data_IF_049101603661
#
_entry.id   IF_049101603661
#
_cell.length_a   1.000
_cell.length_b   1.000
_cell.length_c   1.000
_cell.angle_alpha   90.00
_cell.angle_beta   90.00
_cell.angle_gamma   90.00
#
_symmetry.space_group_name_H-M   'P 1'
#
loop_
_entity.id
_entity.type
_entity.pdbx_description
1 polymer ?
#
# COMPACT_ATOMS: atom_id res chain seq x y z
N UNK A 1 12.92 -12.90 28.89
CA UNK A 1 12.04 -12.44 29.09
C UNK A 1 11.17 -12.28 27.54
N UNK A 2 10.80 -13.33 27.33
CA UNK A 2 9.56 -13.18 26.03
C UNK A 2 8.39 -12.28 26.14
N UNK A 3 9.04 -11.16 25.03
CA UNK A 3 7.82 -10.07 25.05
C UNK A 3 7.16 -10.84 24.24
N UNK A 4 5.48 -11.09 24.87
CA UNK A 4 4.61 -11.40 23.90
C UNK A 4 3.62 -10.12 23.09
N UNK A 5 3.79 -10.11 21.67
CA UNK A 5 3.59 -9.28 21.16
C UNK A 5 1.22 -9.57 21.54
N UNK A 6 0.74 -8.31 21.56
CA UNK A 6 -0.40 -8.13 21.58
C UNK A 6 -1.30 -8.65 20.99
N UNK A 7 -1.87 -9.88 21.15
CA UNK A 7 -3.17 -10.58 19.86
C UNK A 7 -3.96 -9.06 19.93
N UNK A 8 -4.26 -8.78 18.76
CA UNK A 8 -5.11 -7.74 18.41
C UNK A 8 -6.50 -8.49 18.14
N UNK A 9 -7.36 -8.50 19.01
CA UNK A 9 -8.93 -8.66 19.28
C UNK A 9 -9.74 -8.39 18.61
N UNK A 10 -10.24 -9.36 17.56
CA UNK A 10 -10.92 -8.95 15.82
C UNK A 10 -12.48 -9.16 16.36
N UNK A 11 -13.24 -8.26 17.06
CA UNK A 11 -14.83 -8.06 16.78
C UNK A 11 -15.63 -7.77 15.17
N UNK A 12 -15.61 -9.08 15.08
CA UNK A 12 -16.44 -9.71 13.50
C UNK A 12 -18.46 -8.71 13.75
N UNK A 13 -17.99 -7.46 13.06
CA UNK A 13 -19.02 -6.79 12.91
C UNK A 13 -19.95 -6.20 11.49
N UNK A 14 -21.30 -7.06 11.23
CA UNK A 14 -21.55 -6.24 9.72
C UNK A 14 -22.40 -5.17 9.75
N UNK A 15 -21.97 -4.68 8.80
CA UNK A 15 -22.34 -3.13 8.76
C UNK A 15 -22.88 -2.62 7.44
N UNK A 16 -23.91 -2.09 7.49
CA UNK A 16 -24.58 -1.43 6.39
C UNK A 16 -23.88 0.08 6.12
N UNK A 17 -23.47 0.74 5.45
CA UNK A 17 -23.03 2.15 5.34
C UNK A 17 -24.12 2.91 4.04
N UNK A 18 -24.75 3.92 4.89
CA UNK A 18 -24.71 4.88 3.87
C UNK A 18 -23.78 5.75 3.33
N UNK A 19 -23.49 6.25 2.15
CA UNK A 19 -22.73 6.97 1.58
C UNK A 19 -22.61 8.63 2.27
N UNK A 20 -21.31 9.02 3.03
CA UNK A 20 -21.29 10.33 3.59
C UNK A 20 -21.13 11.43 2.02
N UNK A 21 -22.48 11.82 2.48
CA UNK A 21 -22.05 13.15 1.26
C UNK A 21 -20.75 14.09 1.62
N UNK A 22 -19.90 14.29 0.29
CA UNK A 22 -18.48 14.66 0.10
C UNK A 22 -18.39 16.01 0.82
N UNK A 23 -17.18 16.09 1.71
CA UNK A 23 -16.31 16.83 2.31
C UNK A 23 -15.88 17.57 1.08
N UNK A 24 -15.98 18.82 1.25
CA UNK A 24 -15.26 20.00 0.83
C UNK A 24 -14.09 20.05 0.98
N UNK A 25 -13.01 20.04 -0.06
CA UNK A 25 -11.62 20.24 0.66
C UNK A 25 -10.10 19.61 0.13
N UNK A 26 -10.97 18.36 -0.74
CA UNK A 26 -10.06 17.76 -1.81
C UNK A 26 -10.09 17.07 -2.56
N UNK A 27 -9.80 18.38 -3.98
CA UNK A 27 -10.00 17.90 -4.88
C UNK A 27 -9.19 17.16 -6.09
N UNK A 28 -10.20 16.32 -6.83
CA UNK A 28 -9.64 15.67 -7.64
C UNK A 28 -9.33 16.29 -9.09
N UNK A 29 -7.69 16.32 -9.09
CA UNK A 29 -7.64 17.21 -10.47
C UNK A 29 -7.02 16.09 -11.11
N UNK A 30 -7.70 15.95 -12.09
CA UNK A 30 -7.83 14.65 -13.17
C UNK A 30 -6.66 15.60 -13.90
N UNK A 31 -5.38 14.96 -14.53
CA UNK A 31 -4.72 15.04 -15.46
C UNK A 31 -4.18 16.50 -15.46
N UNK A 32 -3.44 17.07 -14.78
CA UNK A 32 -2.06 17.98 -14.66
C UNK A 32 -0.80 17.14 -15.31
N UNK A 33 -0.24 18.03 -16.19
CA UNK A 33 0.70 17.40 -17.28
C UNK A 33 2.23 17.21 -16.65
N UNK A 34 2.42 17.70 -15.23
CA UNK A 34 3.85 17.77 -14.47
C UNK A 34 3.97 16.48 -13.89
N UNK A 35 3.50 15.44 -13.51
CA UNK A 35 4.08 14.30 -13.40
C UNK A 35 4.72 13.58 -14.47
N UNK A 36 5.82 12.60 -14.39
CA UNK A 36 5.85 12.07 -15.52
C UNK A 36 4.79 10.51 -15.59
N UNK A 37 4.78 10.29 -16.69
CA UNK A 37 4.43 9.00 -17.28
C UNK A 37 5.05 8.11 -18.05
N UNK A 38 5.30 6.59 -18.22
CA UNK A 38 5.94 5.85 -19.12
C UNK A 38 6.99 5.29 -18.81
N UNK A 39 8.54 5.30 -19.48
CA UNK A 39 9.72 4.80 -18.76
C UNK A 39 10.06 6.22 -17.90
N UNK A 40 10.32 5.18 -16.91
CA UNK A 40 11.25 5.80 -15.53
C UNK A 40 12.65 5.15 -15.13
N UNK A 41 13.20 5.80 -14.25
CA UNK A 41 14.53 5.06 -13.82
C UNK A 41 14.54 3.54 -14.24
N UNK A 42 13.82 2.94 -14.35
CA UNK A 42 14.08 1.08 -14.16
C UNK A 42 13.75 0.73 -15.53
N UNK A 43 13.54 1.61 -16.35
CA UNK A 43 13.12 1.30 -17.98
C UNK A 43 15.10 0.90 -18.37
N UNK A 44 15.80 1.28 -17.75
CA UNK A 44 17.08 0.81 -17.97
C UNK A 44 17.36 -0.77 -17.91
N UNK A 45 16.83 -1.62 -16.93
CA UNK A 45 16.89 -2.47 -16.18
C UNK A 45 16.76 -3.24 -16.70
N UNK A 46 16.75 -4.13 -17.17
CA UNK A 46 15.42 -5.69 -17.63
C UNK A 46 15.82 -6.43 -16.25
N UNK A 47 14.43 -6.89 -16.02
CA UNK A 47 13.80 -7.49 -14.80
C UNK A 47 14.56 -6.71 -13.74
N UNK A 48 14.83 -5.40 -13.50
CA UNK A 48 15.60 -4.26 -12.46
C UNK A 48 16.33 -4.88 -11.90
N UNK A 49 17.54 -5.93 -12.66
CA UNK A 49 18.65 -6.40 -12.12
C UNK A 49 19.36 -5.21 -12.34
N UNK A 50 20.05 -5.04 -10.80
CA UNK A 50 21.40 -3.64 -11.14
C UNK A 50 20.32 -2.16 -10.58
N UNK A 51 19.20 -2.50 -10.60
CA UNK A 51 18.60 -1.25 -10.22
C UNK A 51 18.81 -0.78 -8.84
N UNK A 52 18.97 -1.37 -7.49
CA UNK A 52 18.75 -1.19 -6.55
C UNK A 52 20.54 -0.07 -5.97
N UNK A 53 21.28 -0.08 -7.75
CA UNK A 53 22.27 0.80 -7.50
C UNK A 53 22.69 1.99 -8.15
N UNK A 54 21.07 2.16 -8.68
CA UNK A 54 20.74 3.46 -9.24
C UNK A 54 20.55 4.53 -8.47
N UNK A 55 21.02 5.81 -8.50
CA UNK A 55 20.69 7.06 -7.91
C UNK A 55 19.74 7.25 -7.46
N UNK A 56 19.23 7.44 -6.41
CA UNK A 56 17.92 7.94 -5.97
C UNK A 56 16.76 6.82 -5.40
N UNK A 57 17.20 5.04 -5.83
CA UNK A 57 16.79 3.94 -5.35
C UNK A 57 17.16 4.16 -3.63
N UNK A 58 16.34 3.66 -3.12
CA UNK A 58 16.36 3.58 -1.30
C UNK A 58 15.98 2.40 -0.96
N UNK A 59 15.50 1.08 -1.81
CA UNK A 59 15.32 -0.31 -1.05
C UNK A 59 14.80 -0.95 -2.96
N UNK A 60 15.44 -2.01 -3.17
CA UNK A 60 15.13 -2.84 -4.07
C UNK A 60 15.15 -4.28 -3.90
N UNK A 61 13.92 -5.18 -4.32
CA UNK A 61 14.21 -6.60 -3.96
C UNK A 61 13.57 -6.63 -4.98
N UNK A 62 13.80 -7.74 -5.44
CA UNK A 62 12.69 -8.89 -6.97
C UNK A 62 12.84 -10.61 -6.87
N UNK A 63 13.12 -10.53 -5.07
CA UNK A 63 13.08 -11.58 -4.24
C UNK A 63 13.75 -12.90 -4.92
N UNK A 64 14.68 -12.73 -5.59
CA UNK A 64 15.67 -13.49 -6.58
C UNK A 64 16.43 -14.56 -5.41
N UNK A 65 16.98 -13.37 -4.35
CA UNK A 65 17.70 -14.30 -3.67
C UNK A 65 16.98 -15.93 -2.48
N UNK A 66 15.80 -16.05 -2.98
CA UNK A 66 14.76 -17.16 -2.46
C UNK A 66 14.53 -16.99 -0.95
N UNK A 67 14.56 -15.87 -0.50
CA UNK A 67 14.24 -15.83 0.79
C UNK A 67 13.90 -14.23 1.37
N UNK A 68 13.92 -13.52 2.47
CA UNK A 68 13.55 -12.50 2.87
C UNK A 68 14.35 -11.60 3.91
N UNK A 69 15.72 -11.68 3.07
CA UNK A 69 16.43 -11.44 4.29
C UNK A 69 17.02 -9.89 3.80
N UNK A 70 16.57 -9.54 2.71
CA UNK A 70 16.46 -7.81 2.37
C UNK A 70 15.26 -6.82 3.34
N UNK A 71 14.37 -7.55 3.64
CA UNK A 71 13.34 -7.06 4.70
C UNK A 71 13.79 -7.53 6.24
N UNK A 72 12.92 -6.16 7.16
CA UNK A 72 13.25 -6.26 8.45
C UNK A 72 12.34 -6.99 9.10
N UNK A 73 11.25 -7.14 8.59
CA UNK A 73 9.79 -8.12 9.17
C UNK A 73 9.45 -8.62 8.69
N UNK A 74 9.19 -10.17 8.72
CA UNK A 74 8.23 -10.70 8.00
C UNK A 74 7.12 -11.70 8.74
N UNK A 75 5.90 -11.90 8.23
CA UNK A 75 4.90 -13.37 8.71
C UNK A 75 5.22 -14.68 8.59
N UNK A 76 6.67 -15.13 8.94
CA UNK A 76 7.33 -15.95 9.15
C UNK A 76 6.70 -17.20 10.05
N UNK A 77 5.61 -17.18 10.85
CA UNK A 77 5.31 -17.76 11.77
C UNK A 77 4.01 -18.43 11.33
N UNK A 78 2.90 -17.49 10.82
CA UNK A 78 1.68 -17.77 9.84
C UNK A 78 1.83 -18.40 8.77
N UNK A 79 3.42 -18.93 8.46
CA UNK A 79 3.47 -19.86 7.24
C UNK A 79 2.62 -19.64 5.83
N UNK A 80 2.16 -18.38 5.58
CA UNK A 80 1.47 -17.69 4.75
C UNK A 80 2.03 -16.69 3.76
N UNK A 81 3.32 -16.35 3.99
CA UNK A 81 4.13 -15.86 3.22
C UNK A 81 5.26 -16.14 2.69
N UNK A 82 5.83 -16.65 1.55
CA UNK A 82 6.93 -17.36 0.62
C UNK A 82 7.32 -17.11 0.15
N UNK A 83 8.61 -17.30 -0.25
CA UNK A 83 9.02 -16.92 -1.67
C UNK A 83 8.40 -18.34 -2.98
N UNK A 84 8.49 -17.84 -4.26
CA UNK A 84 7.94 -18.56 -4.68
C UNK A 84 8.30 -18.95 -6.39
N UNK A 85 8.83 -19.53 -7.34
CA UNK A 85 8.95 -19.31 -8.50
C UNK A 85 7.69 -18.88 -9.00
N UNK A 86 8.27 -17.50 -9.93
CA UNK A 86 7.42 -16.44 -10.69
C UNK A 86 6.59 -16.78 -11.68
N UNK A 87 5.11 -17.25 -10.96
CA UNK A 87 3.98 -17.60 -12.56
C UNK A 87 4.64 -17.19 -13.75
N UNK A 88 4.61 -17.99 -14.85
CA UNK A 88 4.45 -17.37 -16.24
C UNK A 88 5.35 -16.09 -16.72
N UNK A 89 6.05 -15.74 -15.94
CA UNK A 89 7.05 -14.12 -16.18
C UNK A 89 8.34 -14.27 -16.42
N UNK A 90 8.77 -14.44 -16.97
CA UNK A 90 10.75 -14.55 -17.31
C UNK A 90 10.76 -13.15 -17.69
N UNK A 91 10.00 -11.87 -17.60
CA UNK A 91 10.48 -10.63 -17.79
C UNK A 91 10.83 -10.14 -16.29
N UNK A 92 10.09 -10.79 -15.17
CA UNK A 92 10.39 -10.32 -13.62
C UNK A 92 11.02 -10.95 -13.06
N UNK A 93 11.60 -12.10 -13.49
CA UNK A 93 12.83 -13.38 -12.71
C UNK A 93 12.37 -14.62 -12.68
N UNK A 94 12.72 -15.33 -11.45
CA UNK A 94 12.82 -16.43 -11.11
C UNK A 94 12.25 -16.91 -9.90
N UNK A 95 11.86 -15.55 -9.13
CA UNK A 95 11.52 -15.66 -7.64
C UNK A 95 9.72 -14.50 -7.53
N UNK A 96 9.26 -14.77 -6.80
CA UNK A 96 8.38 -13.71 -5.95
C UNK A 96 7.57 -14.08 -5.19
N UNK A 97 7.62 -13.07 -3.88
CA UNK A 97 6.71 -13.24 -2.73
C UNK A 97 5.23 -13.71 -3.03
N UNK A 98 4.81 -14.91 -2.71
CA UNK A 98 3.65 -15.13 -2.84
C UNK A 98 2.84 -14.50 -1.46
N UNK A 99 1.70 -14.49 -1.18
CA UNK A 99 1.13 -13.97 0.07
C UNK A 99 -0.02 -14.89 -0.27
N UNK A 100 -0.54 -15.70 1.07
CA UNK A 100 -1.93 -16.72 1.08
C UNK A 100 -2.46 -16.25 2.05
N UNK A 101 -3.72 -15.65 1.96
CA UNK A 101 -4.39 -15.41 3.21
C UNK A 101 -5.82 -15.89 3.19
N UNK A 102 -5.93 -17.02 4.26
CA UNK A 102 -6.61 -17.64 4.29
C UNK A 102 -7.86 -17.53 5.27
N UNK A 103 -9.46 -17.39 5.28
CA UNK A 103 -10.27 -17.00 5.83
C UNK A 103 -10.69 -17.46 7.16
N UNK A 104 -10.62 -17.04 7.74
CA UNK A 104 -11.19 -17.64 9.34
C UNK A 104 -10.14 -18.37 10.17
N UNK A 105 -8.78 -18.37 9.95
CA UNK A 105 -7.57 -18.70 10.39
C UNK A 105 -6.15 -17.47 9.91
N UNK A 106 -5.35 -17.94 9.29
CA UNK A 106 -4.33 -16.63 8.63
C UNK A 106 -5.04 -15.51 7.92
N UNK A 107 -5.65 -14.72 8.64
CA UNK A 107 -6.55 -13.61 7.06
C UNK A 107 -5.22 -12.98 6.24
N UNK A 108 -3.99 -12.76 6.77
CA UNK A 108 -3.37 -12.28 5.56
C UNK A 108 -1.63 -12.20 6.26
N UNK A 109 -0.79 -11.89 5.63
CA UNK A 109 0.69 -11.66 6.15
C UNK A 109 1.09 -11.04 4.70
N UNK A 110 2.61 -10.54 5.05
CA UNK A 110 3.30 -9.40 4.37
C UNK A 110 4.75 -9.32 4.92
N UNK A 111 5.70 -8.55 4.54
CA UNK A 111 6.88 -8.49 4.59
C UNK A 111 6.92 -6.79 5.05
N UNK A 112 7.72 -6.23 5.55
CA UNK A 112 7.89 -4.97 5.83
C UNK A 112 9.43 -4.02 5.97
N UNK A 113 9.64 -3.35 4.86
CA UNK A 113 11.10 -2.74 5.07
C UNK A 113 10.66 -1.24 5.75
N UNK A 114 11.81 -1.20 6.73
CA UNK A 114 11.77 0.27 7.13
C UNK A 114 13.06 1.16 6.40
N UNK A 115 13.35 2.20 6.17
CA UNK A 115 14.36 3.07 5.55
C UNK A 115 14.13 4.50 6.05
N UNK A 116 15.29 5.62 5.59
CA UNK A 116 15.64 6.28 5.82
C UNK A 116 14.40 7.01 5.04
N UNK A 117 14.00 8.12 5.14
CA UNK A 117 12.85 8.49 4.18
C UNK A 117 13.53 10.16 3.46
N UNK A 118 12.88 10.87 2.65
CA UNK A 118 12.82 11.71 1.66
C UNK A 118 11.29 12.20 1.63
N UNK A 119 11.63 14.20 1.03
CA UNK A 119 10.32 14.56 0.98
C UNK A 119 9.41 14.23 0.01
N UNK A 120 9.73 13.84 -1.16
CA UNK A 120 8.88 12.94 -2.04
C UNK A 120 9.80 11.34 -2.03
N UNK A 121 8.66 10.14 -1.92
CA UNK A 121 8.75 9.13 -2.44
C UNK A 121 7.99 8.43 -3.00
N UNK A 122 8.85 7.69 -4.47
CA UNK A 122 8.11 6.53 -5.36
C UNK A 122 8.06 5.19 -4.58
N UNK A 123 6.67 4.23 -4.85
CA UNK A 123 6.86 3.09 -4.48
C UNK A 123 6.36 2.69 -5.64
N UNK A 124 7.22 1.76 -5.93
CA UNK A 124 6.93 0.47 -7.09
C UNK A 124 6.63 -0.70 -6.72
N UNK A 125 5.74 -1.25 -7.34
CA UNK A 125 6.03 -3.07 -7.55
C UNK A 125 5.11 -3.42 -8.64
N UNK A 126 5.40 -4.93 -8.85
CA UNK A 126 4.56 -5.89 -9.34
C UNK A 126 3.58 -6.52 -8.64
N UNK A 127 2.21 -6.74 -9.63
CA UNK A 127 1.15 -8.05 -8.36
C UNK A 127 0.51 -8.35 -9.92
N UNK A 128 0.24 -9.81 -9.20
CA UNK A 128 -0.89 -10.88 -9.79
C UNK A 128 -1.55 -11.46 -8.96
N UNK A 129 -3.09 -11.16 -9.32
CA UNK A 129 -3.88 -11.77 -8.46
C UNK A 129 -4.44 -13.22 -9.11
N UNK A 130 -4.55 -14.54 -8.33
CA UNK A 130 -4.70 -15.71 -8.85
C UNK A 130 -5.91 -15.74 -9.01
N UNK A 131 -6.45 -16.20 -10.07
CA UNK A 131 -7.26 -16.68 -10.87
C UNK A 131 -9.01 -16.61 -10.21
N UNK A 132 -8.67 -17.09 -8.84
CA UNK A 132 -10.15 -17.15 -8.14
C UNK A 132 -9.91 -15.84 -6.82
N UNK A 133 -9.01 -15.47 -6.86
CA UNK A 133 -8.83 -14.35 -5.96
C UNK A 133 -10.14 -13.64 -5.73
N UNK A 134 -10.14 -13.23 -4.33
CA UNK A 134 -11.60 -12.67 -4.18
C UNK A 134 -11.28 -11.10 -3.38
N UNK A 135 -11.88 -10.61 -2.63
CA UNK A 135 -11.93 -9.20 -2.21
C UNK A 135 -10.34 -9.30 -1.50
N UNK A 136 -9.39 -8.23 -1.66
CA UNK A 136 -8.71 -7.85 -0.54
C UNK A 136 -8.69 -7.00 0.39
N UNK A 137 -8.80 -7.20 1.58
CA UNK A 137 -8.89 -5.59 2.32
C UNK A 137 -7.48 -5.35 2.41
N UNK A 138 -6.52 -5.10 2.90
CA UNK A 138 -5.55 -4.23 2.95
C UNK A 138 -4.03 -5.05 2.21
N UNK A 139 -3.32 -4.03 1.55
CA UNK A 139 -2.55 -4.63 0.54
C UNK A 139 -1.08 -3.86 0.74
N UNK A 140 -0.46 -3.15 -0.07
CA UNK A 140 0.20 -2.51 0.07
C UNK A 140 0.61 -1.16 0.91
N UNK A 141 1.40 -0.69 1.53
CA UNK A 141 0.75 0.63 3.00
C UNK A 141 2.19 1.15 2.85
N UNK A 142 2.31 2.16 2.63
CA UNK A 142 3.51 3.32 2.97
C UNK A 142 2.81 4.22 4.36
N UNK A 143 4.03 3.49 5.69
CA UNK A 143 3.64 4.30 6.87
C UNK A 143 4.17 5.11 7.39
N UNK A 144 3.89 6.16 8.26
CA UNK A 144 5.22 7.03 8.77
C UNK A 144 5.33 6.82 10.13
N UNK A 145 6.51 6.72 10.97
CA UNK A 145 6.50 6.57 12.01
C UNK A 145 7.63 7.77 12.78
N UNK A 146 7.26 8.09 13.99
CA UNK A 146 8.32 9.04 14.59
C UNK A 146 9.82 8.78 14.38
N UNK A 147 10.36 7.59 14.50
CA UNK A 147 11.39 7.14 15.00
C UNK A 147 11.95 5.97 13.91
N UNK A 148 12.65 5.13 13.58
CA UNK A 148 13.16 4.26 13.19
C UNK A 148 13.71 2.92 14.08
N UNK A 149 13.73 3.78 15.35
CA UNK A 149 14.16 2.78 16.49
C UNK A 149 12.98 2.69 17.86
N UNK A 150 13.36 1.73 18.81
CA UNK A 150 12.37 1.44 19.82
C UNK A 150 11.02 1.10 19.62
N UNK A 151 10.54 1.83 20.49
CA UNK A 151 8.71 1.86 20.52
C UNK A 151 7.99 2.46 19.25
N UNK A 152 9.04 3.89 19.32
CA UNK A 152 8.42 4.75 17.97
C UNK A 152 8.45 4.31 16.72
N UNK A 153 8.94 3.21 16.31
CA UNK A 153 9.30 2.69 15.00
C UNK A 153 7.86 2.11 14.36
N UNK A 154 6.91 1.75 15.38
CA UNK A 154 5.36 0.71 15.32
C UNK A 154 4.63 1.82 15.10
N UNK A 155 4.72 3.23 15.52
CA UNK A 155 3.79 4.34 15.48
C UNK A 155 2.76 4.01 14.71
N UNK A 156 3.09 3.31 12.90
CA UNK A 156 2.23 3.80 11.88
C UNK A 156 1.50 2.66 11.51
N UNK A 157 1.68 1.49 12.85
CA UNK A 157 1.03 0.05 12.64
C UNK A 157 -0.36 -0.05 13.44
N UNK A 158 -0.56 0.52 14.07
CA UNK A 158 -1.86 0.87 14.80
C UNK A 158 -2.47 1.78 14.07
N UNK A 159 -3.85 2.10 15.09
CA UNK A 159 -4.44 2.89 15.23
C UNK A 159 -5.84 2.95 13.58
N UNK A 160 -6.18 2.07 13.59
CA UNK A 160 -7.44 1.59 13.11
C UNK A 160 -8.58 2.01 13.48
N UNK A 161 -9.28 3.33 12.91
CA UNK A 161 -10.93 4.00 13.80
C UNK A 161 -10.13 5.17 14.17
N UNK A 162 -9.02 5.42 14.37
CA UNK A 162 -8.27 6.41 15.32
C UNK A 162 -7.26 7.63 14.19
N UNK A 163 -8.05 8.65 14.17
CA UNK A 163 -8.12 9.83 13.57
C UNK A 163 -6.84 10.02 13.77
N UNK A 164 -5.33 10.09 13.15
CA UNK A 164 -3.87 10.44 13.46
C UNK A 164 -3.81 12.50 14.27
N UNK A 165 -3.12 12.45 15.12
CA UNK A 165 -2.80 14.15 15.56
C UNK A 165 -1.81 14.71 14.46
N UNK A 166 -1.06 14.20 13.74
CA UNK A 166 0.04 14.47 13.34
C UNK A 166 1.33 14.58 13.49
N UNK A 167 1.65 14.03 14.68
CA UNK A 167 2.85 14.27 14.89
C UNK A 167 3.50 12.72 15.55
N UNK A 168 3.07 11.79 15.34
CA UNK A 168 3.13 10.11 15.67
C UNK A 168 3.06 9.72 14.21
N UNK A 169 1.95 9.38 13.60
CA UNK A 169 1.97 8.53 12.09
C UNK A 169 0.90 9.70 11.11
N UNK A 170 0.88 9.05 10.35
CA UNK A 170 0.31 8.78 9.24
C UNK A 170 0.14 7.43 8.25
N UNK A 171 -0.62 6.78 7.51
CA UNK A 171 -0.65 5.82 6.51
C UNK A 171 -1.16 6.66 5.26
N UNK A 172 -0.70 5.35 4.20
CA UNK A 172 -1.60 5.29 2.70
C UNK A 172 -0.95 4.51 2.10
N UNK A 173 -2.24 3.50 2.20
CA UNK A 173 -2.29 1.99 1.24
C UNK A 173 -2.40 2.74 -0.54
N UNK A 174 -2.35 1.66 -1.58
CA UNK A 174 -2.87 1.72 -2.17
C UNK A 174 -3.18 0.16 -2.42
N UNK A 175 -4.28 0.09 -2.93
CA UNK A 175 -5.00 -1.35 -2.63
C UNK A 175 -6.14 -1.39 -3.51
N UNK A 176 -6.28 -2.94 -3.76
CA UNK A 176 -7.78 -3.35 -4.36
C UNK A 176 -9.00 -2.95 -3.73
N UNK A 177 -10.17 -1.83 -4.34
CA UNK A 177 -11.77 -1.45 -3.71
C UNK A 177 -12.58 -2.06 -4.64
N UNK A 178 -13.35 -3.33 -4.29
CA UNK A 178 -14.80 -3.95 -4.32
C UNK A 178 -15.93 -2.66 -3.81
N UNK A 179 -15.76 -1.71 -3.63
CA UNK A 179 -16.85 -0.40 -3.66
C UNK A 179 -18.25 -1.24 -3.21
N UNK A 180 -18.00 -2.16 -1.93
CA UNK A 180 -19.02 -2.33 -1.05
C UNK A 180 -19.63 -3.50 -2.28
N UNK A 181 -19.39 -4.34 -2.74
CA UNK A 181 -19.73 -5.54 -3.28
C UNK A 181 -20.15 -4.72 -5.14
N UNK A 182 -19.89 -3.48 -5.88
CA UNK A 182 -20.17 -2.97 -6.99
C UNK A 182 -19.21 -3.34 -8.40
N UNK A 183 -17.92 -3.13 -7.32
CA UNK A 183 -17.26 -3.88 -8.46
C UNK A 183 -16.68 -5.13 -8.18
N UNK A 184 -16.76 -5.79 -9.12
CA UNK A 184 -16.25 -7.57 -9.48
C UNK A 184 -14.93 -7.77 -8.51
N UNK A 185 -14.30 -8.51 -8.32
CA UNK A 185 -13.39 -8.53 -6.73
C UNK A 185 -11.91 -9.11 -8.31
N UNK A 186 -10.74 -8.75 -7.59
CA UNK A 186 -10.68 -7.80 -6.46
C UNK A 186 -10.49 -6.36 -6.62
N UNK A 187 -11.22 -5.60 -7.63
CA UNK A 187 -12.20 -4.62 -7.80
C UNK A 187 -11.26 -3.67 -8.10
N UNK A 188 -11.16 -2.12 -8.11
CA UNK A 188 -10.49 -1.21 -8.67
C UNK A 188 -9.40 -0.91 -7.94
N UNK A 189 -8.46 -0.07 -8.27
CA UNK A 189 -7.09 0.53 -7.40
C UNK A 189 -7.82 1.90 -6.98
N UNK A 190 -7.43 1.75 -5.64
CA UNK A 190 -8.14 2.74 -4.84
C UNK A 190 -7.05 3.30 -3.36
N UNK A 191 -6.52 4.72 -3.28
CA UNK A 191 -5.68 4.68 -1.80
C UNK A 191 -6.89 4.50 -0.78
N UNK A 192 -6.50 4.26 0.42
CA UNK A 192 -6.65 4.56 1.87
C UNK A 192 -6.05 5.25 2.83
N UNK A 193 -6.12 6.13 2.96
CA UNK A 193 -5.50 6.95 3.69
C UNK A 193 -5.75 7.38 5.17
N UNK A 194 -5.00 7.56 6.35
CA UNK A 194 -4.72 8.60 7.43
C UNK A 194 -3.82 9.05 7.39
N UNK A 195 -4.65 10.54 7.78
CA UNK A 195 -3.89 11.44 8.38
C UNK A 195 -4.38 12.34 8.93
N UNK A 196 -4.24 13.18 9.48
CA UNK A 196 -4.64 14.79 11.06
C UNK A 196 -5.81 15.50 10.55
N UNK A 197 -6.23 15.29 8.83
CA UNK A 197 -7.26 16.25 8.68
C UNK A 197 -8.06 15.67 8.11
N UNK A 198 -8.42 14.01 8.46
CA UNK A 198 -9.09 13.34 7.99
C UNK A 198 -10.37 13.44 9.03
N UNK A 199 -11.34 12.65 8.51
CA UNK A 199 -13.42 13.14 8.89
C UNK A 199 -13.12 12.08 10.17
N UNK A 200 -13.77 12.27 11.01
CA UNK A 200 -14.34 11.80 12.01
C UNK A 200 -15.92 11.52 12.30
N UNK A 201 -16.04 9.83 12.21
CA UNK A 201 -17.90 10.23 11.78
C UNK A 201 -18.75 10.74 13.41
N UNK A 202 -19.51 11.33 12.54
CA UNK A 202 -19.91 12.19 13.88
C UNK A 202 -20.96 11.51 14.53
N UNK A 203 -21.80 10.43 14.12
CA UNK A 203 -23.40 9.65 14.38
C UNK A 203 -22.88 8.05 13.89
N UNK A 204 -24.03 7.53 14.53
CA UNK A 204 -24.71 6.22 14.31
C UNK A 204 -23.56 5.37 15.14
N UNK A 205 -23.53 3.94 14.47
CA UNK A 205 -22.56 3.27 15.47
C UNK A 205 -21.08 3.09 15.30
N UNK A 206 -20.75 3.95 13.90
CA UNK A 206 -18.99 4.52 13.76
C UNK A 206 -19.05 6.01 14.97
N UNK A 207 -19.50 6.56 15.56
CA UNK A 207 -19.54 7.79 16.17
C UNK A 207 -17.97 7.73 16.88
N UNK A 208 -17.49 8.80 17.00
CA UNK A 208 -15.86 8.70 17.47
C UNK A 208 -14.81 8.32 16.48
N UNK A 209 -15.77 7.56 15.30
CA UNK A 209 -14.42 6.91 14.96
C UNK A 209 -13.87 7.53 13.74
N UNK A 210 -12.71 7.47 13.03
CA UNK A 210 -12.03 8.26 12.26
C UNK A 210 -11.42 6.81 11.32
N UNK A 211 -12.16 6.18 10.30
CA UNK A 211 -11.83 4.95 8.83
C UNK A 211 -11.02 5.78 7.69
N UNK A 212 -10.29 5.10 7.48
CA UNK A 212 -9.47 5.45 6.72
C UNK A 212 -10.09 5.93 5.00
N UNK A 213 -9.85 7.22 4.25
CA UNK A 213 -10.35 7.90 3.50
C UNK A 213 -9.88 7.33 2.46
N UNK A 214 -11.21 6.64 1.33
CA UNK A 214 -10.57 5.97 -0.11
C UNK A 214 -10.61 7.18 -1.15
N UNK A 215 -9.22 7.05 -2.13
CA UNK A 215 -9.34 8.51 -2.98
C UNK A 215 -9.26 7.33 -4.34
N UNK A 216 -10.18 7.49 -5.11
CA UNK A 216 -10.57 6.58 -6.32
C UNK A 216 -10.71 7.85 -7.34
N UNK A 217 -10.03 7.03 -8.65
CA UNK A 217 -10.49 7.68 -10.04
C UNK A 217 -12.06 6.78 -10.29
N UNK A 218 -12.68 7.82 -10.69
CA UNK A 218 -14.42 7.60 -11.20
C UNK A 218 -13.56 7.10 -12.03
N UNK A 219 -14.69 5.27 -12.59
CA UNK A 219 -14.94 4.96 -13.35
C UNK A 219 -12.86 4.03 -14.22
N UNK A 220 -12.01 4.41 -12.97
CA UNK A 220 -11.03 3.21 -13.26
C UNK A 220 -11.16 2.13 -13.97
N UNK A 221 -10.22 1.34 -14.49
CA UNK A 221 -10.41 0.03 -15.12
C UNK A 221 -10.34 -0.99 -13.31
N UNK A 222 -11.17 -2.06 -14.02
CA UNK A 222 -11.17 -3.34 -13.27
C UNK A 222 -9.83 -3.41 -13.09
N UNK A 223 -9.25 -4.12 -11.75
CA UNK A 223 -8.10 -5.38 -12.02
C UNK A 223 -8.28 -6.68 -12.53
N UNK A 224 -7.44 -6.79 -13.66
CA UNK A 224 -7.26 -7.73 -14.47
C UNK A 224 -6.57 -9.05 -13.72
N UNK A 225 -7.28 -10.27 -13.11
CA UNK A 225 -6.71 -11.44 -12.68
C UNK A 225 -5.74 -12.19 -13.54
N UNK A 226 -4.71 -12.88 -13.15
CA UNK A 226 -3.69 -13.83 -13.83
C UNK A 226 -3.28 -12.74 -14.92
N UNK A 227 -2.63 -11.92 -14.50
CA UNK A 227 -1.74 -10.94 -15.12
C UNK A 227 -1.26 -10.28 -14.27
N UNK A 228 0.26 -10.06 -14.57
CA UNK A 228 1.14 -9.22 -13.61
C UNK A 228 1.23 -7.61 -14.11
N UNK A 229 1.10 -6.86 -13.03
CA UNK A 229 0.41 -5.54 -13.09
C UNK A 229 1.58 -4.42 -12.64
N UNK A 230 2.25 -3.44 -13.15
CA UNK A 230 3.00 -2.43 -12.53
C UNK A 230 1.94 -1.60 -11.70
N UNK A 231 2.16 -1.83 -10.62
CA UNK A 231 1.49 -0.41 -9.63
C UNK A 231 2.57 0.42 -9.17
N UNK A 232 2.44 1.74 -9.02
CA UNK A 232 3.27 2.26 -8.90
C UNK A 232 2.60 3.67 -7.95
N UNK A 233 2.98 4.47 -6.97
CA UNK A 233 2.36 5.40 -6.12
C UNK A 233 3.50 6.31 -5.64
N UNK A 234 3.05 7.86 -5.40
CA UNK A 234 3.88 8.50 -4.94
C UNK A 234 3.16 9.63 -4.05
N UNK A 235 4.33 9.80 -2.98
CA UNK A 235 3.87 10.63 -1.37
C UNK A 235 4.67 11.72 -1.83
N UNK A 236 4.08 12.54 -1.63
CA UNK A 236 5.08 14.45 -1.03
C UNK A 236 4.84 14.70 0.44
N UNK A 237 5.69 14.64 0.79
CA UNK A 237 5.44 15.08 2.28
C UNK A 237 4.96 16.75 2.37
N UNK A 238 4.22 17.01 2.99
CA UNK A 238 3.53 18.32 3.32
C UNK A 238 4.68 19.26 4.04
N UNK A 239 4.69 20.57 3.69
CA UNK A 239 5.60 21.18 4.73
C UNK A 239 5.31 21.19 6.31
N UNK A 240 5.33 21.02 7.19
CA UNK A 240 4.57 20.92 8.85
C UNK A 240 3.18 21.84 8.89
N UNK A 241 2.61 21.48 8.93
CA UNK A 241 1.34 22.13 9.03
C UNK A 241 0.60 23.08 7.84
N UNK A 242 1.43 22.80 6.57
CA UNK A 242 0.51 23.43 5.43
C UNK A 242 -0.25 21.79 4.42
N UNK A 243 -0.99 22.63 3.46
CA UNK A 243 -1.37 21.88 2.75
C UNK A 243 -0.91 21.19 1.48
N UNK A 244 0.43 21.09 2.04
CA UNK A 244 1.06 21.20 0.08
C UNK A 244 1.50 19.62 0.09
N UNK A 245 1.51 18.73 0.11
CA UNK A 245 1.32 16.99 0.16
C UNK A 245 0.41 16.91 -0.87
N UNK A 246 1.54 16.01 -1.54
CA UNK A 246 0.24 15.07 -2.56
C UNK A 246 0.20 13.76 -2.57
N UNK A 247 -0.69 12.81 -3.20
CA UNK A 247 -0.02 11.61 -3.54
C UNK A 247 -1.18 11.52 -5.00
N UNK A 248 -0.52 10.36 -6.05
CA UNK A 248 -0.64 9.97 -7.07
C UNK A 248 0.01 8.34 -7.69
N UNK A 249 -0.78 8.04 -7.99
CA UNK A 249 -0.79 6.40 -8.37
C UNK A 249 -0.76 5.74 -9.97
N UNK A 250 0.19 5.28 -10.57
CA UNK A 250 0.31 4.60 -11.95
C UNK A 250 -0.31 3.30 -12.22
N UNK A 251 -0.37 2.86 -12.85
CA UNK A 251 -0.85 1.37 -13.49
C UNK A 251 -0.26 1.17 -15.05
N UNK A 252 0.80 0.55 -15.07
CA UNK A 252 1.80 -0.05 -16.48
C UNK A 252 2.57 1.83 -16.45
N UNK A 253 2.79 2.32 -15.77
CA UNK A 253 3.38 3.30 -16.09
C UNK A 253 2.23 4.80 -16.55
N UNK A 254 0.81 4.15 -16.42
CA UNK A 254 0.07 5.48 -17.01
C UNK A 254 -0.17 6.28 -15.81
N UNK A 255 -0.53 7.23 -15.47
CA UNK A 255 -0.74 7.93 -14.64
C UNK A 255 -2.52 8.22 -14.57
N UNK A 256 -2.93 7.46 -13.18
CA UNK A 256 -4.26 7.12 -13.36
C UNK A 256 -4.93 8.28 -12.74
N UNK A 257 -4.26 8.96 -10.95
CA UNK A 257 -4.60 9.72 -10.13
C UNK A 257 -3.87 10.62 -9.20
N UNK A 258 -4.03 11.65 -9.11
CA UNK A 258 -3.18 12.98 -7.96
C UNK A 258 -3.96 12.93 -6.85
N UNK A 259 -3.91 13.23 -6.05
CA UNK A 259 -4.60 14.30 -5.03
C UNK A 259 -3.65 15.28 -4.23
N UNK A 260 -4.37 16.65 -4.05
CA UNK A 260 -3.17 17.54 -3.52
C UNK A 260 -3.58 17.90 -2.51
N UNK A 261 -2.94 18.69 -1.60
CA UNK A 261 -3.58 19.63 -0.74
C UNK A 261 -3.77 18.94 0.81
N UNK A 262 -2.80 17.75 0.82
CA UNK A 262 -2.70 17.31 1.84
C UNK A 262 -1.72 17.41 3.26
N UNK A 263 -2.46 17.81 4.20
CA UNK A 263 -1.68 18.22 5.35
C UNK A 263 -1.00 16.29 6.16
N UNK A 264 -0.85 15.62 5.89
CA UNK A 264 0.28 14.56 6.38
C UNK A 264 0.49 14.60 7.75
N UNK A 265 1.45 15.87 7.86
CA UNK A 265 2.23 15.64 9.23
C UNK A 265 2.20 17.34 9.49
N UNK A 266 2.37 17.53 10.79
CA UNK A 266 2.55 19.12 11.74
C UNK A 266 4.10 18.87 12.04
N UNK A 267 4.85 17.97 12.01
CA UNK A 267 6.18 17.73 12.80
C UNK A 267 7.33 17.63 11.31
N UNK A 268 8.18 18.08 11.29
CA UNK A 268 9.69 17.60 10.35
C UNK A 268 10.06 16.57 10.56
N UNK A 269 10.29 15.92 11.79
CA UNK A 269 10.74 14.50 12.22
C UNK A 269 9.47 13.44 11.41
N UNK A 270 7.91 13.84 11.55
CA UNK A 270 7.63 12.64 11.02
C UNK A 270 7.48 12.02 9.15
N UNK A 271 7.90 11.15 9.03
CA UNK A 271 8.63 10.84 7.93
C UNK A 271 8.38 9.67 7.45
N UNK A 272 7.41 9.43 6.42
CA UNK A 272 6.96 8.18 6.05
C UNK A 272 8.58 7.23 5.50
N UNK A 273 8.56 6.22 6.11
CA UNK A 273 9.88 5.50 6.70
C UNK A 273 9.89 3.74 6.94
N UNK A 274 8.43 3.49 6.61
CA UNK A 274 8.21 1.88 6.19
C UNK A 274 7.30 1.56 5.08
N UNK A 275 7.67 0.27 4.82
CA UNK A 275 6.80 -0.08 3.76
C UNK A 275 6.17 -1.25 3.70
N UNK A 276 4.72 -1.83 3.81
CA UNK A 276 4.18 -2.95 3.70
C UNK A 276 3.93 -3.53 2.85
N UNK A 277 4.20 -4.74 2.48
CA UNK A 277 3.87 -5.66 1.15
C UNK A 277 3.45 -6.62 1.91
N UNK A 278 1.73 -6.64 2.06
CA UNK A 278 0.89 -7.70 1.84
C UNK A 278 -0.44 -8.03 1.60
N UNK A 279 -0.87 -9.20 2.18
CA UNK A 279 -2.68 -9.22 1.67
C UNK A 279 -3.28 -9.71 2.59
N UNK A 280 -3.87 -9.24 3.08
CA UNK A 280 -5.16 -9.61 3.92
C UNK A 280 -6.32 -9.09 3.50
N UNK A 281 -7.19 -10.26 4.57
CA UNK A 281 -8.56 -10.74 3.82
C UNK A 281 -9.89 -10.39 4.95
N UNK A 282 -10.99 -10.14 5.14
CA UNK A 282 -11.65 -10.22 6.47
C UNK A 282 -13.01 -11.37 5.33
N UNK A 283 -13.68 -11.58 6.80
CA UNK A 283 -15.23 -12.96 6.08
C UNK A 283 -16.21 -11.81 6.10
N UNK A 284 -15.78 -10.49 6.46
CA UNK A 284 -17.21 -9.16 5.90
C UNK A 284 -16.81 -9.34 3.99
N UNK A 285 -15.87 -9.14 3.55
CA UNK A 285 -16.26 -9.06 1.83
C UNK A 285 -15.96 -10.33 0.91
N UNK A 286 -14.34 -10.82 1.49
CA UNK A 286 -14.08 -12.32 1.37
C UNK A 286 -15.18 -13.22 1.12
N UNK A 287 -15.00 -14.20 0.52
CA UNK A 287 -15.77 -15.54 0.63
C UNK A 287 -15.05 -16.47 0.33
N UNK A 288 -14.22 -16.77 -1.16
CA UNK A 288 -13.25 -17.94 -1.28
C UNK A 288 -12.29 -17.60 0.30
N UNK A 289 -11.97 -19.47 0.77
CA UNK A 289 -11.32 -19.85 1.71
C UNK A 289 -10.16 -19.27 1.59
N UNK A 290 -9.63 -19.31 0.42
CA UNK A 290 -8.34 -18.84 0.18
C UNK A 290 -7.82 -18.08 -0.59
N UNK A 291 -7.28 -16.87 -0.56
CA UNK A 291 -6.88 -15.61 -1.24
C UNK A 291 -5.25 -15.74 -1.96
N UNK A 292 -5.01 -15.89 -2.88
CA UNK A 292 -3.37 -15.34 -3.45
C UNK A 292 -2.86 -14.52 -4.41
N UNK A 293 -1.94 -14.14 -3.69
CA UNK A 293 -1.75 -12.35 -4.78
C UNK A 293 -0.16 -12.74 -4.59
N UNK A 294 0.65 -12.57 -5.46
CA UNK A 294 2.01 -12.71 -5.95
C UNK A 294 2.44 -11.26 -6.25
N UNK A 295 4.22 -10.97 -5.16
CA UNK A 295 4.47 -9.57 -5.22
C UNK A 295 5.76 -9.95 -5.98
N UNK A 296 5.74 -8.78 -6.48
CA UNK A 296 7.44 -8.99 -7.28
C UNK A 296 8.12 -7.35 -7.31
N UNK A 297 9.18 -7.79 -7.89
CA UNK A 297 10.25 -5.97 -8.23
C UNK A 297 10.13 -5.06 -7.10
N UNK A 298 9.64 -4.90 -5.79
CA UNK A 298 9.81 -3.78 -4.98
C UNK A 298 10.71 -2.91 -5.27
N UNK A 299 10.30 -1.77 -5.19
CA UNK A 299 11.38 -0.24 -5.42
C UNK A 299 10.84 0.63 -4.48
N UNK A 300 11.34 1.52 -3.46
CA UNK A 300 11.19 2.45 -2.93
C UNK A 300 12.14 3.79 -3.82
N UNK A 301 11.94 4.69 -4.06
CA UNK A 301 13.07 5.76 -4.70
C UNK A 301 12.35 6.63 -4.60
N UNK A 302 13.49 8.20 -4.76
CA UNK A 302 13.11 9.22 -4.68
C UNK A 302 12.55 10.01 -5.93
N UNK A 303 12.41 8.90 -7.12
CA UNK A 303 12.65 9.70 -8.49
C UNK A 303 11.76 8.92 -8.60
N UNK A 304 10.60 8.64 -10.12
CA UNK A 304 9.49 8.25 -10.46
C UNK A 304 10.66 6.88 -11.65
N UNK A 305 9.64 5.64 -10.86
CA UNK A 305 10.43 4.39 -11.07
C UNK A 305 10.21 3.95 -12.93
N UNK A 306 8.66 3.63 -12.97
CA UNK A 306 8.42 3.20 -14.15
C UNK A 306 8.49 1.87 -14.37
N UNK A 307 7.86 0.99 -15.34
CA UNK A 307 8.14 -0.01 -15.55
C UNK A 307 9.16 0.09 -15.63
N UNK A 308 9.92 -1.44 -15.57
CA UNK A 308 10.91 -2.07 -15.53
C UNK A 308 11.46 -2.75 -17.41
N UNK A 309 12.81 -2.14 -17.05
CA UNK A 309 12.98 -2.61 -18.78
C UNK A 309 12.61 -4.39 -19.41
N UNK A 310 12.95 -4.07 -21.10
CA UNK A 310 12.42 -5.43 -21.20
C UNK A 310 13.24 -6.41 -22.07
#
# INVERSE_FOLDING_TARGET
MTFQSPAILFCSWALCFQPASGGEGVENFAFQKELPSGPGIAAEFKADVGLQKKEGVIFADGFESGDFAAWDEKDEEKKNVFTFPSPESPELGNHCLRAEAHLGKDTGGGVTKWFSSAGTLFIRFYTEFAPDCDYVHHFVTLRANKSLQGAEKWNGFGGAGLKPVGDERFSTAIEPWGDWGRNTAPGRWNFYSYWNEMETSLDGKFQGHSWGKSFAVKDSPLITKSKWICVEFMLVHNTPGKRDGEQAYWIDGTLMGRWKGINWRKQEKLMANALTVESYITDLWTKNPVNVVFFDNVVVATRFIGPSGK
#
